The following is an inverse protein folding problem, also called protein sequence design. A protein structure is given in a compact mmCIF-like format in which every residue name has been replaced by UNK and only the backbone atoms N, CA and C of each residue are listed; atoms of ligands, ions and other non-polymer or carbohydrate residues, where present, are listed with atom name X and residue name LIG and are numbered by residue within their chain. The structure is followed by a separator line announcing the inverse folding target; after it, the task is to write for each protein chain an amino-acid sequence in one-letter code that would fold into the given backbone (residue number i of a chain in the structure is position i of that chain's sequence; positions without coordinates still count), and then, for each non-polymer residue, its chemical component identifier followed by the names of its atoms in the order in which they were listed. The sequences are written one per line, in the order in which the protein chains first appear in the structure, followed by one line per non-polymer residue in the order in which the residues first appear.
data_IF_462571526962
#
_entry.id   IF_462571526962
#
_cell.length_a   1.000
_cell.length_b   1.000
_cell.length_c   1.000
_cell.angle_alpha   90.00
_cell.angle_beta   90.00
_cell.angle_gamma   90.00
#
_symmetry.space_group_name_H-M   'P 1'
#
loop_
_entity.id
_entity.type
_entity.pdbx_description
1 polymer ?
#
# COMPACT_ATOMS: atom_id res chain seq x y z
N UNK A 1 -19.59 -13.19 -73.13
CA UNK A 1 -20.81 -12.51 -72.82
C UNK A 1 -21.40 -12.80 -71.35
N UNK A 2 -20.33 -12.11 -69.70
CA UNK A 2 -20.73 -13.03 -68.75
C UNK A 2 -22.02 -12.22 -68.21
N UNK A 3 -22.82 -12.72 -67.73
CA UNK A 3 -24.19 -11.96 -67.37
C UNK A 3 -23.54 -12.05 -65.46
N UNK A 4 -23.00 -10.56 -65.19
CA UNK A 4 -23.23 -10.44 -63.66
C UNK A 4 -24.92 -10.09 -63.19
N UNK A 5 -25.14 -10.98 -62.14
CA UNK A 5 -26.69 -10.80 -61.57
C UNK A 5 -26.46 -9.51 -60.57
N UNK A 6 -27.36 -8.83 -60.41
CA UNK A 6 -27.40 -8.14 -58.71
C UNK A 6 -26.98 -8.31 -57.67
N UNK A 7 -26.02 -8.57 -56.98
CA UNK A 7 -26.29 -9.50 -55.78
C UNK A 7 -27.03 -8.21 -54.71
N UNK A 8 -28.05 -8.63 -54.22
CA UNK A 8 -29.15 -7.91 -53.33
C UNK A 8 -28.32 -8.02 -52.13
N UNK A 9 -28.66 -6.52 -52.32
CA UNK A 9 -28.07 -5.86 -50.19
C UNK A 9 -28.87 -6.52 -49.41
N UNK A 10 -29.59 -7.26 -48.81
CA UNK A 10 -30.36 -8.26 -48.22
C UNK A 10 -29.48 -8.90 -47.78
N UNK A 11 -29.36 -9.61 -48.94
CA UNK A 11 -28.00 -10.87 -48.86
C UNK A 11 -26.82 -10.73 -48.32
N UNK A 12 -26.03 -9.45 -48.94
CA UNK A 12 -24.75 -9.00 -47.87
C UNK A 12 -25.26 -8.60 -46.11
N UNK A 13 -26.51 -7.95 -46.38
CA UNK A 13 -26.63 -7.19 -44.96
C UNK A 13 -26.75 -8.78 -43.73
N UNK A 14 -27.52 -9.87 -44.43
CA UNK A 14 -27.80 -11.10 -43.44
C UNK A 14 -25.90 -11.72 -43.56
N UNK A 15 -25.07 -11.71 -44.51
CA UNK A 15 -23.96 -12.24 -44.15
C UNK A 15 -23.03 -11.52 -43.60
N UNK A 16 -23.07 -9.71 -43.19
CA UNK A 16 -22.63 -8.96 -42.31
C UNK A 16 -22.96 -9.86 -41.17
N UNK A 17 -24.46 -10.07 -40.52
CA UNK A 17 -24.70 -10.19 -38.82
C UNK A 17 -24.29 -11.39 -38.80
N UNK A 18 -23.86 -12.58 -39.57
CA UNK A 18 -23.70 -13.76 -39.36
C UNK A 18 -21.90 -13.61 -39.25
N UNK A 19 -21.05 -12.95 -39.45
CA UNK A 19 -20.17 -12.43 -39.26
C UNK A 19 -19.63 -11.70 -37.97
N UNK A 20 -20.84 -10.78 -37.83
CA UNK A 20 -20.92 -10.82 -36.65
C UNK A 20 -21.19 -11.49 -35.30
N UNK A 21 -21.67 -12.63 -35.34
CA UNK A 21 -22.40 -13.31 -34.38
C UNK A 21 -21.12 -14.59 -34.32
N UNK A 22 -19.81 -14.83 -34.43
CA UNK A 22 -18.76 -15.69 -34.52
C UNK A 22 -18.07 -15.27 -33.51
N UNK A 23 -17.87 -14.26 -32.77
CA UNK A 23 -17.05 -13.78 -31.50
C UNK A 23 -17.65 -13.50 -30.32
N UNK A 24 -18.05 -15.24 -29.69
CA UNK A 24 -17.83 -15.22 -28.12
C UNK A 24 -17.40 -16.50 -27.71
N UNK A 25 -16.47 -17.22 -27.52
CA UNK A 25 -16.53 -18.53 -27.22
C UNK A 25 -15.90 -18.06 -25.69
N UNK A 26 -16.84 -17.80 -24.52
CA UNK A 26 -16.09 -17.52 -23.35
C UNK A 26 -15.51 -19.16 -22.85
N UNK A 27 -14.10 -19.05 -22.91
CA UNK A 27 -13.54 -20.37 -22.38
C UNK A 27 -13.41 -20.76 -21.26
N UNK A 28 -14.97 -21.76 -21.17
CA UNK A 28 -14.79 -21.89 -19.87
C UNK A 28 -14.68 -23.37 -20.20
N UNK A 29 -13.41 -24.17 -20.68
CA UNK A 29 -13.13 -25.36 -20.61
C UNK A 29 -11.91 -25.50 -19.30
N UNK A 30 -12.37 -25.26 -18.01
CA UNK A 30 -10.92 -25.68 -17.16
C UNK A 30 -10.68 -26.99 -17.03
N UNK A 31 -9.87 -27.16 -18.06
CA UNK A 31 -9.40 -28.73 -17.98
C UNK A 31 -8.32 -28.59 -17.00
N UNK A 32 -8.16 -29.59 -15.99
CA UNK A 32 -7.40 -29.63 -15.05
C UNK A 32 -5.83 -30.35 -15.66
N UNK A 33 -5.33 -29.23 -16.16
CA UNK A 33 -3.30 -29.56 -16.08
C UNK A 33 -3.47 -27.99 -16.27
N UNK A 34 -2.27 -27.63 -15.13
CA UNK A 34 -1.46 -26.58 -14.70
C UNK A 34 -2.07 -24.84 -15.60
N UNK A 35 -3.39 -24.53 -14.30
CA UNK A 35 -3.34 -23.20 -14.89
C UNK A 35 -2.04 -22.05 -14.63
N UNK A 36 -1.66 -21.66 -15.20
CA UNK A 36 -0.45 -20.15 -15.08
C UNK A 36 -0.63 -19.53 -13.69
N UNK A 37 0.27 -19.19 -13.45
CA UNK A 37 -0.06 -18.00 -12.37
C UNK A 37 -0.36 -16.62 -12.28
N UNK A 38 -0.41 -16.19 -13.92
CA UNK A 38 -0.96 -15.01 -14.57
C UNK A 38 -2.43 -15.73 -14.44
N UNK A 39 -3.59 -16.65 -14.89
CA UNK A 39 -4.49 -17.01 -14.76
C UNK A 39 -4.78 -16.98 -13.26
N UNK A 40 -4.55 -17.58 -12.30
CA UNK A 40 -4.69 -17.31 -11.03
C UNK A 40 -4.67 -16.09 -10.39
N UNK A 41 -3.40 -15.72 -10.54
CA UNK A 41 -3.90 -13.90 -10.55
C UNK A 41 -4.71 -12.87 -10.88
N UNK A 42 -5.12 -13.57 -12.38
CA UNK A 42 -6.82 -12.83 -12.60
C UNK A 42 -7.39 -13.71 -11.82
N UNK A 43 -7.82 -14.55 -11.68
CA UNK A 43 -8.89 -15.29 -10.93
C UNK A 43 -9.05 -14.94 -9.36
N UNK A 44 -8.24 -14.72 -8.89
CA UNK A 44 -8.30 -13.93 -7.89
C UNK A 44 -9.17 -12.47 -7.58
N UNK A 45 -8.73 -11.69 -8.97
CA UNK A 45 -9.36 -10.61 -9.01
C UNK A 45 -11.00 -10.49 -8.66
N UNK A 46 -11.60 -11.56 -8.98
CA UNK A 46 -13.20 -11.91 -8.94
C UNK A 46 -13.27 -12.39 -7.71
N UNK A 47 -12.58 -12.44 -6.30
CA UNK A 47 -13.11 -12.96 -5.16
C UNK A 47 -13.37 -12.50 -4.51
N UNK A 48 -14.54 -12.50 -3.80
CA UNK A 48 -14.75 -11.51 -2.36
C UNK A 48 -13.85 -11.58 -1.19
N UNK A 49 -13.90 -10.89 -0.23
CA UNK A 49 -12.88 -10.95 0.97
C UNK A 49 -12.95 -12.10 1.58
N UNK A 50 -14.21 -12.53 1.82
CA UNK A 50 -14.41 -14.29 2.89
C UNK A 50 -13.64 -15.19 1.76
N UNK A 51 -13.71 -15.32 0.53
CA UNK A 51 -13.18 -16.00 -0.28
C UNK A 51 -11.42 -15.72 -0.35
N UNK A 52 -11.07 -15.04 -0.17
CA UNK A 52 -9.60 -14.39 -0.53
C UNK A 52 -9.10 -15.11 0.80
N UNK A 53 -9.62 -14.72 1.86
CA UNK A 53 -9.12 -15.41 3.70
C UNK A 53 -9.19 -16.59 3.62
N UNK A 54 -10.03 -17.66 2.84
CA UNK A 54 -10.07 -18.62 2.87
C UNK A 54 -8.84 -19.42 2.01
N UNK A 55 -8.74 -18.57 0.59
CA UNK A 55 -7.57 -19.41 0.08
C UNK A 55 -6.23 -18.79 1.08
N UNK A 56 -6.28 -17.63 1.40
CA UNK A 56 -4.68 -17.49 2.32
C UNK A 56 -4.73 -18.87 3.15
N UNK A 57 -6.17 -18.75 3.82
CA UNK A 57 -5.45 -19.68 4.98
C UNK A 57 -5.44 -21.44 4.60
N UNK A 58 -5.87 -21.78 3.40
CA UNK A 58 -5.31 -23.26 2.64
C UNK A 58 -4.43 -23.13 1.65
N UNK A 59 -3.73 -22.04 1.26
CA UNK A 59 -2.62 -21.92 0.95
C UNK A 59 -1.57 -21.94 2.54
N UNK A 60 -1.26 -20.85 3.31
CA UNK A 60 -0.57 -21.08 4.34
C UNK A 60 -0.33 -22.56 5.09
N UNK A 61 -1.58 -22.96 4.73
CA UNK A 61 -1.68 -24.83 5.23
C UNK A 61 -0.83 -25.79 4.42
N UNK A 62 -1.06 -25.17 3.40
CA UNK A 62 -0.30 -26.32 2.20
C UNK A 62 1.19 -25.88 2.37
N UNK A 63 1.65 -24.90 2.25
CA UNK A 63 3.06 -24.08 2.75
C UNK A 63 3.55 -24.67 3.51
N UNK A 64 3.22 -24.94 4.95
CA UNK A 64 3.92 -25.44 5.96
C UNK A 64 3.59 -26.98 5.94
N UNK A 65 2.35 -27.54 6.20
CA UNK A 65 1.84 -29.18 6.25
C UNK A 65 2.67 -30.09 5.48
N UNK A 66 2.86 -29.86 4.12
CA UNK A 66 4.05 -30.42 3.57
C UNK A 66 5.32 -30.81 4.11
N UNK A 67 5.95 -30.05 4.70
CA UNK A 67 7.06 -30.91 5.49
C UNK A 67 7.33 -31.76 6.10
N UNK A 68 6.31 -32.42 6.55
CA UNK A 68 5.94 -33.60 6.71
C UNK A 68 5.95 -34.79 5.48
N UNK A 69 5.55 -34.89 4.27
CA UNK A 69 5.46 -35.62 3.46
C UNK A 69 7.35 -35.70 2.79
N UNK A 70 7.55 -36.86 2.45
CA UNK A 70 8.65 -37.24 1.85
C UNK A 70 8.69 -36.46 0.66
N UNK A 71 8.09 -35.34 0.05
CA UNK A 71 8.21 -34.98 -1.05
C UNK A 71 8.57 -33.20 -0.81
N UNK A 72 9.77 -32.96 -1.73
CA UNK A 72 10.18 -31.53 -1.18
C UNK A 72 9.33 -30.03 -0.95
N UNK A 73 10.02 -29.32 -0.71
CA UNK A 73 9.14 -27.87 -0.26
C UNK A 73 8.30 -27.32 -1.24
N UNK A 74 7.09 -27.88 -0.97
CA UNK A 74 5.96 -26.55 -1.96
C UNK A 74 5.83 -25.49 -2.18
N UNK A 75 6.87 -25.28 -3.49
CA UNK A 75 6.82 -24.06 -4.07
C UNK A 75 5.55 -23.28 -4.61
N UNK A 76 4.56 -23.95 -5.21
CA UNK A 76 3.19 -23.71 -5.79
C UNK A 76 2.44 -22.45 -4.99
N UNK A 77 2.16 -23.45 -3.38
CA UNK A 77 1.77 -22.78 -2.47
C UNK A 77 2.47 -21.46 -2.14
N UNK A 78 3.60 -21.52 -1.95
CA UNK A 78 4.21 -20.16 -1.64
C UNK A 78 4.10 -19.42 -2.78
N UNK A 79 4.32 -19.82 -4.32
CA UNK A 79 4.04 -18.62 -5.02
C UNK A 79 2.50 -18.49 -4.75
N UNK A 80 1.73 -18.86 -4.99
CA UNK A 80 0.10 -18.49 -4.67
C UNK A 80 -0.21 -17.32 -3.72
N UNK A 81 0.50 -17.90 -2.68
CA UNK A 81 0.97 -16.77 -1.41
C UNK A 81 1.11 -15.83 -1.60
N UNK A 82 2.03 -15.45 -2.19
CA UNK A 82 2.64 -14.21 -2.80
C UNK A 82 1.83 -13.28 -3.93
N UNK A 83 1.32 -14.30 -4.43
CA UNK A 83 0.26 -13.75 -5.62
C UNK A 83 -0.97 -12.99 -4.64
N UNK A 84 -1.80 -13.87 -3.47
CA UNK A 84 -2.21 -13.38 -2.69
C UNK A 84 -2.04 -12.04 -2.36
N UNK A 85 -0.70 -11.94 -1.57
CA UNK A 85 -0.26 -10.70 -0.77
C UNK A 85 -0.18 -9.23 -1.59
N UNK A 86 0.11 -9.87 -2.93
CA UNK A 86 0.68 -8.94 -4.02
C UNK A 86 -1.11 -8.14 -4.54
N UNK A 87 -2.24 -8.48 -4.32
CA UNK A 87 -3.24 -8.44 -4.94
C UNK A 87 -4.11 -6.95 -4.33
N UNK A 88 -3.79 -5.75 -5.62
CA UNK A 88 -4.35 -4.58 -4.62
C UNK A 88 -5.29 -4.49 -4.51
N UNK A 89 -5.80 -3.61 -3.82
CA UNK A 89 -7.08 -3.57 -3.14
C UNK A 89 -8.01 -4.54 -2.73
N UNK A 90 -6.78 -5.51 -2.14
CA UNK A 90 -7.74 -6.78 -1.32
C UNK A 90 -7.43 -6.41 0.21
N UNK A 91 -8.05 -7.05 0.98
CA UNK A 91 -7.90 -6.54 2.58
C UNK A 91 -6.97 -7.51 3.30
N UNK A 92 -6.48 -8.23 2.94
CA UNK A 92 -5.03 -9.15 2.89
C UNK A 92 -3.75 -9.03 1.95
N UNK A 93 -4.09 -7.76 1.16
CA UNK A 93 -2.91 -7.16 0.50
C UNK A 93 -1.82 -7.05 1.65
N UNK A 94 -0.18 -7.20 1.21
CA UNK A 94 0.45 -6.48 2.04
C UNK A 94 2.05 -7.17 1.36
N UNK A 95 2.55 -5.56 0.62
CA UNK A 95 3.59 -5.61 -0.59
C UNK A 95 4.66 -5.73 0.35
N UNK A 96 4.91 -5.73 1.71
CA UNK A 96 6.54 -6.17 2.60
C UNK A 96 6.36 -7.39 2.30
N UNK A 97 5.26 -8.60 2.98
CA UNK A 97 5.21 -9.92 3.21
C UNK A 97 5.37 -10.37 1.66
N UNK A 98 4.96 -9.67 0.61
CA UNK A 98 4.41 -10.08 -0.88
C UNK A 98 6.30 -9.89 -1.24
N UNK A 99 6.71 -9.10 -1.22
CA UNK A 99 8.20 -8.79 -1.55
C UNK A 99 9.45 -9.55 -0.54
N UNK A 100 9.21 -10.06 0.28
CA UNK A 100 9.98 -10.89 1.30
C UNK A 100 9.66 -12.28 0.97
N UNK A 101 8.47 -12.86 0.60
CA UNK A 101 8.59 -14.01 0.06
C UNK A 101 9.02 -14.56 -1.78
N UNK A 102 8.62 -13.35 -2.27
CA UNK A 102 9.27 -13.08 -3.45
C UNK A 102 11.26 -13.41 -3.28
N UNK A 103 11.51 -12.55 -2.43
CA UNK A 103 12.97 -12.64 -2.11
C UNK A 103 13.56 -14.05 -1.48
N UNK A 104 12.66 -14.80 -0.63
CA UNK A 104 12.90 -15.82 -0.11
C UNK A 104 12.88 -16.85 -1.17
N UNK A 105 12.18 -17.13 -2.37
CA UNK A 105 12.05 -17.76 -3.30
C UNK A 105 12.90 -17.61 -4.10
N UNK A 106 13.30 -16.52 -4.22
CA UNK A 106 14.71 -15.57 -5.54
C UNK A 106 15.99 -16.30 -4.78
N UNK A 107 16.17 -16.93 -3.90
CA UNK A 107 17.01 -17.11 -3.15
C UNK A 107 17.85 -18.28 -3.54
N UNK A 108 19.23 -18.79 -3.58
CA UNK A 108 20.06 -19.71 -3.90
C UNK A 108 19.77 -20.54 -2.99
N UNK A 109 19.18 -20.53 -1.67
CA UNK A 109 18.84 -21.74 -1.34
C UNK A 109 17.05 -22.58 -1.87
N UNK A 110 16.50 -21.91 -2.64
CA UNK A 110 15.47 -21.91 -3.64
C UNK A 110 15.31 -21.86 -5.07
N UNK A 111 16.65 -22.60 -5.25
CA UNK A 111 16.95 -21.81 -6.98
C UNK A 111 16.42 -22.56 -7.91
N UNK A 112 15.08 -23.77 -7.12
CA UNK A 112 14.24 -24.33 -7.84
C UNK A 112 12.56 -24.17 -7.70
N UNK A 113 12.51 -22.84 -7.25
CA UNK A 113 11.51 -22.41 -7.34
C UNK A 113 10.76 -21.91 -7.89
N UNK A 114 11.57 -21.36 -8.84
CA UNK A 114 11.00 -20.58 -10.58
C UNK A 114 11.45 -21.80 -11.61
N UNK A 115 11.89 -22.82 -11.01
CA UNK A 115 12.95 -23.40 -12.65
C UNK A 115 11.59 -24.12 -13.21
N UNK A 116 10.08 -24.83 -13.10
CA UNK A 116 9.28 -25.00 -13.89
C UNK A 116 8.83 -23.53 -14.48
N UNK A 117 9.01 -22.41 -14.44
CA UNK A 117 8.21 -21.46 -14.91
C UNK A 117 8.28 -20.76 -16.17
N UNK A 118 7.14 -21.04 -16.94
CA UNK A 118 7.40 -20.33 -18.63
C UNK A 118 7.94 -18.79 -18.84
N UNK A 119 8.52 -18.80 -19.54
CA UNK A 119 9.49 -16.85 -19.86
C UNK A 119 7.78 -15.61 -19.67
N UNK A 120 7.07 -16.19 -20.11
CA UNK A 120 5.28 -15.17 -20.00
C UNK A 120 5.33 -14.48 -18.30
N UNK A 121 5.61 -15.62 -17.71
CA UNK A 121 5.22 -16.16 -16.25
C UNK A 121 7.06 -15.06 -15.53
N UNK A 122 8.11 -15.67 -15.87
CA UNK A 122 9.18 -14.80 -15.76
C UNK A 122 8.96 -13.27 -15.93
N UNK A 123 8.23 -12.84 -16.97
CA UNK A 123 8.33 -11.33 -16.92
C UNK A 123 7.15 -11.10 -16.22
N UNK A 124 6.09 -12.12 -16.03
CA UNK A 124 5.02 -11.46 -15.07
C UNK A 124 5.86 -11.17 -13.21
N UNK A 125 6.18 -12.46 -13.17
CA UNK A 125 6.69 -11.95 -11.80
C UNK A 125 8.40 -11.21 -11.63
N UNK A 126 8.89 -10.11 -12.63
CA UNK A 126 9.81 -9.56 -13.06
C UNK A 126 8.93 -8.39 -12.59
N UNK A 127 7.78 -7.82 -13.65
CA UNK A 127 6.83 -7.04 -13.43
C UNK A 127 6.34 -6.63 -12.06
N UNK A 128 5.77 -7.97 -11.31
CA UNK A 128 5.68 -7.54 -10.16
C UNK A 128 6.75 -7.29 -9.25
N UNK A 129 8.04 -7.95 -9.34
CA UNK A 129 8.97 -7.43 -7.96
C UNK A 129 9.05 -5.74 -8.64
N UNK A 130 8.97 -4.97 -9.80
CA UNK A 130 9.05 -3.95 -9.77
C UNK A 130 8.44 -3.20 -9.44
N UNK A 131 7.08 -3.67 -9.16
CA UNK A 131 5.90 -3.23 -8.90
C UNK A 131 5.97 -2.87 -7.33
N UNK A 132 6.06 -4.19 -6.82
CA UNK A 132 6.43 -4.20 -5.00
C UNK A 132 7.22 -3.21 -4.54
N UNK A 133 8.22 -2.93 -5.66
CA UNK A 133 9.64 -2.56 -5.01
C UNK A 133 9.18 -0.73 -5.26
N UNK A 134 8.43 -0.41 -6.30
CA UNK A 134 7.89 0.78 -6.30
C UNK A 134 6.56 1.33 -5.48
N UNK A 135 5.84 0.75 -5.06
CA UNK A 135 4.88 0.85 -4.13
C UNK A 135 5.80 1.15 -2.37
N UNK A 136 6.33 0.25 -2.22
CA UNK A 136 7.14 -0.19 -1.04
C UNK A 136 8.34 1.33 -0.96
N UNK A 137 8.96 1.97 -1.91
CA UNK A 137 9.41 3.02 -2.21
C UNK A 137 8.29 4.31 -2.04
N UNK A 138 7.48 4.26 -2.63
CA UNK A 138 6.28 5.52 -2.37
C UNK A 138 6.02 5.40 -1.00
N UNK A 139 5.60 4.17 -0.05
CA UNK A 139 5.52 4.24 1.00
C UNK A 139 6.30 4.33 1.92
N UNK A 140 7.80 4.46 1.75
CA UNK A 140 8.71 4.54 2.59
C UNK A 140 8.81 6.09 2.33
N UNK A 141 8.91 7.02 1.20
CA UNK A 141 8.89 7.99 1.27
C UNK A 141 7.70 8.84 1.61
N UNK A 142 6.44 8.45 1.73
CA UNK A 142 5.22 9.04 2.39
C UNK A 142 5.50 9.09 4.18
N UNK A 143 6.10 7.86 4.13
CA UNK A 143 6.28 7.76 5.57
C UNK A 143 7.52 8.98 6.27
N UNK A 144 8.42 9.33 5.61
CA UNK A 144 9.45 10.41 5.80
C UNK A 144 8.97 11.35 5.91
N UNK A 145 8.46 11.84 4.47
CA UNK A 145 7.55 13.11 5.01
C UNK A 145 6.53 13.60 6.11
N UNK A 146 6.15 12.47 6.79
CA UNK A 146 5.43 12.49 7.63
C UNK A 146 6.34 12.39 9.09
N UNK A 147 7.24 11.38 9.16
CA UNK A 147 8.44 11.78 10.12
C UNK A 147 8.93 13.67 10.50
N UNK A 148 9.81 14.07 9.06
CA UNK A 148 10.09 15.28 8.76
C UNK A 148 8.56 16.72 9.10
N UNK A 149 7.46 16.26 8.81
CA UNK A 149 6.34 17.48 9.39
C UNK A 149 6.00 17.12 11.11
N UNK A 150 6.11 15.81 11.44
CA UNK A 150 6.26 16.14 12.99
C UNK A 150 7.26 16.47 13.65
N UNK A 151 8.49 16.63 13.17
CA UNK A 151 9.78 17.08 14.01
C UNK A 151 9.55 18.40 13.72
N UNK A 152 9.27 19.36 12.72
CA UNK A 152 9.19 20.36 12.42
C UNK A 152 7.98 21.35 13.59
N UNK A 153 6.85 20.51 13.35
CA UNK A 153 6.12 20.66 14.56
C UNK A 153 6.35 20.83 15.96
N UNK A 154 6.98 19.57 16.17
CA UNK A 154 7.83 19.30 17.35
C UNK A 154 8.51 20.72 18.03
N UNK A 155 9.46 20.85 17.06
CA UNK A 155 10.46 21.98 16.84
C UNK A 155 9.52 23.15 16.98
N UNK A 156 8.68 23.67 16.47
CA UNK A 156 7.86 24.78 16.42
C UNK A 156 7.84 25.19 17.40
N UNK A 157 6.65 24.09 18.31
CA UNK A 157 6.18 23.92 19.85
C UNK A 157 7.28 23.98 21.11
N UNK A 158 8.62 23.54 20.66
CA UNK A 158 9.23 23.84 21.87
C UNK A 158 9.82 25.56 21.78
N UNK A 159 9.74 25.83 20.35
CA UNK A 159 10.24 27.28 20.60
C UNK A 159 9.24 28.20 20.84
N UNK A 160 8.01 28.03 20.58
CA UNK A 160 6.81 29.09 21.43
C UNK A 160 6.71 28.78 22.78
N UNK A 161 6.82 27.56 23.49
CA UNK A 161 7.20 27.20 24.75
C UNK A 161 8.15 28.36 25.50
N UNK A 162 9.41 28.09 24.66
CA UNK A 162 10.79 29.36 25.33
C UNK A 162 10.12 30.50 24.59
N UNK A 163 9.42 30.59 23.93
CA UNK A 163 9.27 32.17 23.35
C UNK A 163 7.88 32.68 24.70
N UNK A 164 7.37 32.07 25.03
CA UNK A 164 5.88 31.76 26.11
C UNK A 164 7.04 32.20 27.69
N UNK A 165 7.44 31.38 28.13
CA UNK A 165 8.35 31.33 29.22
C UNK A 165 9.44 33.10 29.27
N UNK A 166 9.79 33.26 28.80
CA UNK A 166 10.70 34.50 28.00
C UNK A 166 9.62 35.88 28.85
N UNK A 167 8.83 35.80 27.71
CA UNK A 167 7.61 36.88 27.89
C UNK A 167 7.02 36.69 29.50
N UNK A 168 6.97 35.15 29.80
CA UNK A 168 6.45 35.48 31.34
C UNK A 168 7.38 35.76 32.62
N UNK A 169 8.18 35.89 32.26
CA UNK A 169 9.59 35.73 33.38
C UNK A 169 9.57 37.63 33.00
N UNK A 170 9.27 38.20 31.53
CA UNK A 170 9.31 39.60 32.10
C UNK A 170 8.46 40.44 32.24
N UNK A 171 7.35 39.66 32.28
CA UNK A 171 5.94 39.97 32.84
C UNK A 171 6.08 40.04 34.61
N UNK A 172 6.69 39.12 35.10
CA UNK A 172 7.18 38.91 36.57
C UNK A 172 8.02 40.16 36.92
N UNK A 173 9.05 40.42 36.38
CA UNK A 173 9.93 41.57 36.48
C UNK A 173 9.26 42.87 36.57
N UNK A 174 8.56 42.79 35.24
CA UNK A 174 7.58 44.38 35.18
C UNK A 174 6.39 44.55 36.89
N UNK A 175 6.25 42.91 37.09
CA UNK A 175 5.03 43.41 38.39
C UNK A 175 6.24 43.52 39.20
N UNK A 176 7.24 43.16 39.60
CA UNK A 176 7.73 43.33 40.53
C UNK A 176 8.29 44.68 40.66
N UNK A 177 8.85 45.72 39.49
CA UNK A 177 9.21 47.18 40.07
C UNK A 177 8.21 47.45 40.05
N UNK A 178 6.58 47.51 39.53
CA UNK A 178 5.66 47.84 40.23
C UNK A 178 5.02 47.90 41.38
N UNK A 179 5.15 46.92 41.92
CA UNK A 179 5.10 46.97 43.32
C UNK A 179 6.12 47.68 44.15
N UNK A 180 7.20 47.98 43.80
CA UNK A 180 8.43 48.53 44.46
C UNK A 180 8.07 50.03 44.08
N UNK A 181 7.78 50.28 42.70
CA UNK A 181 6.89 51.71 42.82
C UNK A 181 5.83 51.99 43.83
N UNK A 182 4.65 51.32 43.84
CA UNK A 182 3.56 51.76 44.59
C UNK A 182 4.55 51.68 45.64
N UNK A 183 4.83 50.93 46.59
CA UNK A 183 5.49 50.68 47.74
C UNK A 183 6.17 52.23 48.14
N UNK A 184 7.06 52.47 47.11
CA UNK A 184 7.87 54.20 47.31
C UNK A 184 6.76 55.42 47.15
N UNK A 185 5.74 55.11 46.45
CA UNK A 185 4.64 56.29 46.50
C UNK A 185 4.10 56.55 47.88
N UNK A 186 3.73 55.37 48.19
CA UNK A 186 3.07 54.73 49.47
C UNK A 186 3.51 55.55 50.75
N UNK A 187 5.12 55.24 50.70
CA UNK A 187 6.01 55.93 51.89
C UNK A 187 6.04 57.52 51.43
N UNK A 188 6.37 57.93 50.60
CA UNK A 188 6.19 59.11 50.12
C UNK A 188 4.97 60.04 50.25
N UNK A 189 3.69 59.71 49.84
CA UNK A 189 2.39 60.19 50.51
C UNK A 189 2.23 59.94 52.44
N UNK A 190 2.91 58.92 53.33
CA UNK A 190 2.66 58.66 54.80
C UNK A 190 4.07 59.90 54.75
N UNK A 191 4.81 60.05 53.98
CA UNK A 191 5.97 60.91 54.86
C UNK A 191 5.18 62.60 54.64
N UNK A 192 4.70 62.61 53.72
CA UNK A 192 3.69 64.25 53.56
C UNK A 192 2.52 64.10 54.57
N UNK A 193 1.59 63.44 54.32
CA UNK A 193 0.81 63.42 54.99
C UNK A 193 1.10 63.68 57.12
N UNK A 194 2.43 63.31 57.37
CA UNK A 194 2.60 63.43 58.22
C UNK A 194 3.96 64.86 58.97
N UNK A 195 3.81 65.22 57.22
CA UNK A 195 4.42 66.87 57.31
C UNK A 195 3.47 67.91 57.56
N UNK A 196 1.82 67.40 56.98
CA UNK A 196 0.80 68.88 57.03
C UNK A 196 -0.17 68.54 58.67
N UNK A 197 0.67 67.68 59.69
CA UNK A 197 0.22 67.52 61.16
C UNK A 197 1.04 68.58 61.94
#
# INVERSE_FOLDING_TARGET
MANLQPLSIKNILIFMVLLLSSGCELTTKHDKAGTSYGEYYLALQGFNEKQLTEEVSKQQVNAEGQTNSNTGVDYDAKIKLLLLYSLPKSPIYNSFQAKALLNDLNSEDNNSAFSDITPNEEAFFSLLRDQLNQRLLMRNRLLALQEEQRNDQQESAKQQQHIAKQQQQQLIEQVKLLEQTIKQLKSIEQAIDKRDQ
#
